data_IF_852121443779
#
_entry.id   IF_852121443779
#
_cell.length_a   1.000
_cell.length_b   1.000
_cell.length_c   1.000
_cell.angle_alpha   90.00
_cell.angle_beta   90.00
_cell.angle_gamma   90.00
#
_symmetry.space_group_name_H-M   'P 1'
#
loop_
_entity.id
_entity.type
_entity.pdbx_description
1 polymer ?
#
# COMPACT_ATOMS: atom_id res chain seq x y z
N UNK A 1 1.72 -18.49 -16.00
CA UNK A 1 1.78 -18.70 -15.03
C UNK A 1 0.82 -17.60 -14.44
N UNK A 2 -0.14 -18.01 -13.95
CA UNK A 2 -0.59 -16.73 -12.50
C UNK A 2 0.53 -16.44 -11.62
N UNK A 3 0.55 -14.98 -11.59
CA UNK A 3 1.60 -14.61 -10.37
C UNK A 3 1.21 -14.03 -9.08
N UNK A 4 -0.71 -13.82 -9.05
CA UNK A 4 -1.30 -12.87 -8.31
C UNK A 4 -2.39 -13.92 -8.22
N UNK A 5 -3.20 -13.32 -6.73
CA UNK A 5 -4.39 -14.13 -6.62
C UNK A 5 -4.47 -13.38 -6.38
N UNK A 6 -6.01 -12.61 -6.95
CA UNK A 6 -7.73 -11.39 -6.70
C UNK A 6 -8.61 -12.17 -6.24
N UNK A 7 -9.30 -11.56 -4.64
CA UNK A 7 -10.70 -12.09 -4.14
C UNK A 7 -11.02 -11.07 -3.64
N UNK A 8 -12.28 -10.67 -3.96
CA UNK A 8 -13.18 -9.65 -2.73
C UNK A 8 -13.89 -10.51 -2.03
N UNK A 9 -13.82 -9.95 -0.99
CA UNK A 9 -15.36 -10.12 -0.01
C UNK A 9 -15.37 -9.30 1.60
N UNK A 10 -16.83 -8.89 1.30
CA UNK A 10 -17.18 -7.99 2.38
C UNK A 10 -16.33 -6.48 2.47
N UNK A 11 -16.63 -5.77 1.22
CA UNK A 11 -16.20 -4.86 0.76
C UNK A 11 -14.64 -4.48 0.31
N UNK A 12 -13.68 -6.16 0.41
CA UNK A 12 -12.21 -5.60 0.92
C UNK A 12 -11.55 -6.68 -0.31
N UNK A 13 -10.61 -6.41 -0.98
CA UNK A 13 -10.12 -6.87 -2.25
C UNK A 13 -8.91 -6.85 -1.61
N UNK A 14 -8.25 -8.53 -1.75
CA UNK A 14 -6.86 -8.88 -1.46
C UNK A 14 -6.16 -9.27 -2.62
N UNK A 15 -5.25 -8.96 -2.59
CA UNK A 15 -4.19 -8.76 -4.04
C UNK A 15 -2.98 -9.81 -3.27
N UNK A 16 -2.74 -11.35 -3.68
CA UNK A 16 -1.93 -11.68 -3.18
C UNK A 16 -0.69 -11.72 -4.02
N UNK A 17 0.15 -11.36 -3.83
CA UNK A 17 1.64 -11.50 -4.55
C UNK A 17 1.99 -13.37 -4.32
N UNK A 18 1.83 -13.92 -5.77
CA UNK A 18 2.19 -15.24 -5.55
C UNK A 18 3.49 -16.18 -6.46
N UNK A 19 4.44 -15.55 -6.45
CA UNK A 19 5.42 -16.18 -7.24
C UNK A 19 6.64 -16.72 -6.34
N UNK A 20 6.53 -17.84 -5.87
CA UNK A 20 7.32 -18.65 -5.17
C UNK A 20 8.85 -18.82 -5.59
N UNK A 21 9.74 -18.81 -4.78
CA UNK A 21 9.78 -19.24 -3.27
C UNK A 21 9.60 -17.57 -2.80
N UNK A 22 10.12 -16.61 -3.39
CA UNK A 22 9.74 -15.33 -2.59
C UNK A 22 9.12 -14.47 -3.16
N UNK A 23 8.23 -14.05 -3.78
CA UNK A 23 7.03 -13.30 -4.10
C UNK A 23 7.45 -12.43 -5.38
N UNK A 24 8.57 -12.49 -5.77
CA UNK A 24 9.34 -11.80 -6.81
C UNK A 24 8.64 -11.61 -7.58
N UNK A 25 8.71 -9.90 -8.23
CA UNK A 25 8.16 -9.37 -9.04
C UNK A 25 8.59 -9.49 -10.61
N UNK A 26 7.92 -10.12 -11.46
CA UNK A 26 8.30 -9.96 -13.12
C UNK A 26 7.67 -8.34 -13.96
N UNK A 27 7.96 -8.31 -14.74
CA UNK A 27 7.02 -7.94 -15.82
C UNK A 27 5.84 -8.28 -16.13
N UNK A 28 5.34 -9.89 -15.50
CA UNK A 28 4.44 -10.06 -15.96
C UNK A 28 3.49 -9.92 -14.44
N UNK A 29 4.05 -10.18 -13.31
CA UNK A 29 3.78 -9.80 -11.82
C UNK A 29 2.91 -8.34 -12.28
N UNK A 30 3.87 -7.58 -12.66
CA UNK A 30 3.74 -6.03 -12.72
C UNK A 30 2.37 -6.08 -13.37
N UNK A 31 2.50 -6.11 -14.58
CA UNK A 31 0.96 -6.44 -15.63
C UNK A 31 -0.19 -7.04 -14.93
N UNK A 32 -0.08 -7.79 -14.02
CA UNK A 32 -1.16 -8.78 -13.61
C UNK A 32 -1.58 -7.99 -12.06
N UNK A 33 -0.84 -7.26 -11.14
CA UNK A 33 -1.36 -6.37 -10.33
C UNK A 33 -1.82 -5.43 -11.10
N UNK A 34 -1.51 -4.27 -11.76
CA UNK A 34 -1.94 -3.27 -12.50
C UNK A 34 -3.58 -4.26 -12.87
N UNK A 35 -3.89 -4.89 -13.62
CA UNK A 35 -5.40 -5.15 -13.80
C UNK A 35 -5.85 -5.27 -12.53
N UNK A 36 -5.49 -6.00 -11.15
CA UNK A 36 -5.51 -6.03 -10.20
C UNK A 36 -6.19 -4.85 -9.59
N UNK A 37 -5.43 -3.55 -9.71
CA UNK A 37 -5.59 -2.31 -9.23
C UNK A 37 -6.13 -1.82 -9.59
N UNK A 38 -6.88 -2.01 -10.90
CA UNK A 38 -7.88 -1.40 -12.15
C UNK A 38 -9.42 -2.02 -11.58
N UNK A 39 -9.20 -3.08 -11.69
CA UNK A 39 -10.35 -4.28 -11.24
C UNK A 39 -11.36 -3.60 -9.73
N UNK A 40 -10.13 -3.71 -9.14
CA UNK A 40 -10.64 -3.35 -7.48
C UNK A 40 -10.99 -1.76 -7.49
N UNK A 41 -10.38 -0.65 -8.24
CA UNK A 41 -11.04 0.46 -8.41
C UNK A 41 -12.21 0.56 -9.04
N UNK A 42 -12.42 -0.03 -10.07
CA UNK A 42 -13.85 0.19 -10.76
C UNK A 42 -14.85 -1.42 -10.21
N UNK A 43 -14.80 -1.63 -9.25
CA UNK A 43 -15.96 -2.65 -8.38
C UNK A 43 -16.02 -1.08 -7.37
N UNK A 44 -17.58 -1.47 -7.44
CA UNK A 44 -17.73 -0.05 -6.77
C UNK A 44 -18.17 -0.90 -5.03
N UNK A 45 -18.29 -2.52 -5.17
CA UNK A 45 -18.84 -3.29 -3.96
C UNK A 45 -17.31 -2.90 -2.83
N UNK A 46 -15.88 -2.81 -3.57
CA UNK A 46 -14.93 -2.92 -2.99
C UNK A 46 -14.84 -1.36 -2.33
N UNK A 47 -14.38 -1.61 -0.80
CA UNK A 47 -14.14 -0.49 -0.32
C UNK A 47 -12.46 -0.19 -0.08
N UNK A 48 -11.71 -1.10 0.16
CA UNK A 48 -10.21 -1.53 1.02
C UNK A 48 -9.37 -2.01 -0.37
N UNK A 49 -8.49 -2.14 -0.14
CA UNK A 49 -8.04 -2.86 -0.77
C UNK A 49 -6.46 -3.43 0.42
N UNK A 50 -6.46 -4.69 0.11
CA UNK A 50 -5.23 -5.25 1.02
C UNK A 50 -4.29 -5.83 -0.19
N UNK A 51 -2.52 -5.81 0.12
CA UNK A 51 -2.26 -6.13 -0.72
C UNK A 51 -1.05 -6.97 -0.16
N UNK A 52 -0.87 -8.05 -0.04
CA UNK A 52 0.09 -9.30 0.81
C UNK A 52 0.69 -10.24 -0.08
N UNK A 53 1.66 -11.07 0.95
CA UNK A 53 2.62 -12.00 0.20
C UNK A 53 2.16 -13.77 0.08
N UNK A 54 2.10 -14.50 -0.82
CA UNK A 54 1.70 -15.66 -0.59
C UNK A 54 2.46 -16.24 0.65
N UNK A 55 2.23 -17.27 1.57
CA UNK A 55 3.35 -17.52 2.33
C UNK A 55 3.21 -16.87 3.42
N UNK A 56 4.73 -17.62 4.09
CA UNK A 56 4.55 -17.11 6.00
C UNK A 56 6.04 -16.56 5.68
N UNK A 57 7.21 -16.09 4.61
CA UNK A 57 8.20 -15.83 4.52
C UNK A 57 8.81 -14.74 3.97
N UNK A 58 7.98 -14.79 3.11
CA UNK A 58 7.99 -13.04 2.22
C UNK A 58 6.93 -12.81 2.12
N UNK A 59 6.40 -11.37 2.33
CA UNK A 59 5.69 -10.25 1.39
C UNK A 59 6.47 -9.98 -0.02
N UNK A 60 7.40 -9.47 0.14
CA UNK A 60 7.85 -9.49 -1.57
C UNK A 60 9.74 -9.72 -1.26
N UNK A 61 9.99 -10.41 -2.26
CA UNK A 61 11.81 -9.93 -1.49
C UNK A 61 12.66 -9.05 -3.35
N UNK A 62 10.99 -8.28 -3.78
CA UNK A 62 11.39 -7.19 -4.95
C UNK A 62 11.52 -7.88 -6.57
N UNK A 63 12.43 -6.96 -6.89
CA UNK A 63 12.64 -7.78 -8.69
C UNK A 63 13.24 -8.96 -8.74
N UNK A 64 12.85 -10.07 -10.10
CA UNK A 64 13.23 -11.24 -9.99
C UNK A 64 14.53 -10.86 -10.62
N UNK A 65 15.98 -10.93 -9.65
CA UNK A 65 17.64 -11.08 -10.10
C UNK A 65 17.55 -11.87 -11.15
N UNK A 66 17.28 -12.82 -11.34
CA UNK A 66 17.57 -13.55 -12.80
C UNK A 66 17.14 -12.83 -14.44
N UNK A 67 15.78 -12.63 -13.95
CA UNK A 67 15.59 -11.67 -15.00
C UNK A 67 16.10 -10.45 -15.62
N UNK A 68 16.74 -9.79 -14.45
CA UNK A 68 17.45 -8.39 -14.59
C UNK A 68 19.02 -8.84 -15.34
N UNK A 69 19.36 -9.73 -14.42
CA UNK A 69 20.75 -9.97 -15.38
C UNK A 69 20.35 -10.64 -17.20
N UNK A 70 19.85 -10.65 -17.52
CA UNK A 70 19.51 -11.17 -18.96
C UNK A 70 19.04 -10.07 -19.64
N UNK A 71 17.91 -8.56 -18.90
CA UNK A 71 17.53 -7.61 -20.07
C UNK A 71 18.61 -6.76 -20.41
N UNK A 72 18.19 -6.03 -21.18
CA UNK A 72 19.26 -4.71 -21.94
C UNK A 72 19.41 -3.48 -20.79
N UNK A 73 19.58 -2.59 -21.02
CA UNK A 73 19.19 -1.49 -20.19
C UNK A 73 17.74 -0.35 -20.59
N UNK A 74 17.72 -0.60 -22.11
CA UNK A 74 16.56 -0.35 -22.51
C UNK A 74 15.27 -0.94 -21.55
N UNK A 75 14.58 -2.16 -22.00
CA UNK A 75 14.14 -3.09 -21.69
C UNK A 75 13.77 -2.83 -19.66
N UNK A 76 15.11 -2.75 -19.12
CA UNK A 76 15.59 -2.02 -17.53
C UNK A 76 14.11 -0.72 -17.31
N UNK A 77 15.01 0.26 -18.24
CA UNK A 77 14.07 1.05 -17.91
C UNK A 77 12.71 1.34 -18.18
N UNK A 78 12.08 0.72 -19.13
CA UNK A 78 10.36 0.84 -19.35
C UNK A 78 9.92 -0.47 -18.80
N UNK A 79 10.90 -1.47 -17.86
CA UNK A 79 10.39 -2.04 -16.92
C UNK A 79 9.97 -1.45 -15.57
N UNK A 80 10.82 -0.32 -15.08
CA UNK A 80 10.71 0.68 -14.06
C UNK A 80 9.94 1.45 -14.14
N UNK A 81 9.51 2.00 -15.45
CA UNK A 81 8.54 3.26 -15.52
C UNK A 81 7.37 2.58 -15.32
N UNK A 82 7.12 1.10 -16.51
CA UNK A 82 5.99 0.38 -16.13
C UNK A 82 5.42 0.21 -14.63
N UNK A 83 6.32 -0.16 -13.78
CA UNK A 83 6.69 -0.83 -12.47
C UNK A 83 6.12 0.75 -11.58
N UNK A 84 6.50 1.67 -12.22
CA UNK A 84 6.01 2.97 -11.48
C UNK A 84 4.98 3.89 -11.73
N UNK A 85 4.47 3.43 -12.88
CA UNK A 85 3.09 3.84 -13.34
C UNK A 85 1.53 2.87 -13.07
N UNK A 86 1.90 1.49 -12.32
CA UNK A 86 1.44 0.81 -11.90
C UNK A 86 0.92 1.23 -10.01
N UNK A 87 2.22 1.47 -9.86
CA UNK A 87 2.28 1.91 -8.01
C UNK A 87 1.45 3.12 -8.26
N UNK A 88 1.80 4.30 -9.21
CA UNK A 88 1.14 5.26 -9.19
C UNK A 88 -0.03 5.16 -9.37
N UNK A 89 -0.86 4.22 -9.59
CA UNK A 89 -2.16 3.97 -9.58
C UNK A 89 -2.60 3.06 -8.53
N UNK A 90 -1.89 2.44 -7.97
CA UNK A 90 -2.66 2.11 -6.32
C UNK A 90 -2.32 3.20 -5.73
N UNK A 91 -1.51 4.05 -5.00
CA UNK A 91 -1.39 5.36 -4.78
C UNK A 91 -2.30 6.17 -5.43
N UNK A 92 -2.86 6.49 -6.05
CA UNK A 92 -3.94 7.40 -6.64
C UNK A 92 -5.44 7.16 -6.56
N UNK A 93 -5.65 5.53 -6.18
CA UNK A 93 -6.69 4.93 -6.18
C UNK A 93 -7.48 5.36 -5.00
N UNK A 94 -9.04 5.62 -5.32
CA UNK A 94 -9.85 6.48 -4.07
C UNK A 94 -10.23 5.51 -2.62
N UNK A 95 -9.25 4.23 -3.09
CA UNK A 95 -9.99 3.35 -2.19
C UNK A 95 -8.60 3.19 -0.85
N UNK A 96 -8.72 2.91 0.78
CA UNK A 96 -7.70 2.81 1.50
C UNK A 96 -6.65 1.46 1.13
N UNK A 97 -5.64 1.43 0.75
CA UNK A 97 -4.68 0.56 0.72
C UNK A 97 -4.02 0.06 1.87
N UNK A 98 -3.97 -0.99 2.37
CA UNK A 98 -3.24 -1.72 3.69
C UNK A 98 -2.38 -2.93 2.62
N UNK A 99 -0.58 -2.35 2.65
CA UNK A 99 0.26 -3.60 2.72
C UNK A 99 0.23 -4.54 3.85
N UNK A 100 -0.24 -5.49 3.94
CA UNK A 100 -0.31 -6.43 4.82
C UNK A 100 1.43 -6.88 4.87
N UNK A 101 2.45 -7.07 5.88
CA UNK A 101 3.55 -7.32 5.39
C UNK A 101 3.51 -8.58 6.01
N UNK A 102 2.94 -10.05 5.74
CA UNK A 102 3.60 -11.27 5.97
C UNK A 102 5.09 -11.65 6.33
N UNK A 103 5.76 -11.06 6.13
CA UNK A 103 7.35 -11.47 5.87
C UNK A 103 8.16 -11.00 5.74
N UNK A 104 9.02 -11.23 4.78
CA UNK A 104 10.71 -10.43 4.41
C UNK A 104 9.75 -9.56 3.30
N UNK A 105 10.48 -7.98 3.49
CA UNK A 105 9.81 -6.74 2.57
C UNK A 105 10.93 -6.12 2.03
N UNK A 106 12.02 -6.65 0.97
CA UNK A 106 13.04 -5.37 0.88
C UNK A 106 12.95 -5.46 -1.28
N UNK A 107 14.10 -4.24 -1.01
CA UNK A 107 14.00 -3.90 -2.28
C UNK A 107 12.83 -3.47 -3.10
N UNK A 108 12.67 -3.96 -4.43
CA UNK A 108 11.34 -3.47 -5.09
C UNK A 108 9.80 -4.40 -4.10
N UNK A 109 10.31 -4.52 -3.49
CA UNK A 109 8.87 -5.22 -2.01
C UNK A 109 8.54 -3.98 -1.39
N UNK A 110 9.56 -3.69 -0.71
CA UNK A 110 9.24 -2.26 0.15
C UNK A 110 8.53 -1.21 -1.10
N UNK A 111 9.20 -1.13 -2.39
CA UNK A 111 8.56 -0.33 -3.13
C UNK A 111 7.34 -0.08 -3.12
N UNK A 112 6.80 -1.80 -3.36
CA UNK A 112 5.41 -1.95 -3.48
C UNK A 112 4.36 -1.42 -2.35
N UNK A 113 5.01 -1.73 -0.99
CA UNK A 113 4.34 -1.79 0.27
C UNK A 113 4.60 0.20 0.63
N UNK A 114 5.82 0.72 -0.03
CA UNK A 114 5.05 2.21 0.02
C UNK A 114 4.14 2.94 -0.84
N UNK A 115 3.79 2.30 -1.60
CA UNK A 115 2.68 2.49 -2.75
C UNK A 115 1.20 2.22 -1.71
N UNK A 116 1.33 1.48 -0.59
CA UNK A 116 0.15 1.44 -0.07
C UNK A 116 -0.45 2.51 0.85
N UNK A 117 -1.31 3.20 1.62
CA UNK A 117 -1.73 4.08 2.52
C UNK A 117 -1.41 3.64 3.58
N UNK A 118 -1.29 2.13 4.34
CA UNK A 118 -0.75 1.66 5.41
C UNK A 118 0.32 0.91 5.41
N UNK A 119 0.71 0.38 5.78
CA UNK A 119 1.92 -0.52 6.31
C UNK A 119 1.74 -1.28 7.59
N UNK A 120 1.52 -2.64 7.26
CA UNK A 120 1.00 -3.07 8.79
C UNK A 120 1.74 -4.85 8.72
N UNK A 121 2.58 -4.52 9.75
CA UNK A 121 3.46 -6.19 9.44
C UNK A 121 3.42 -6.92 10.64
N UNK A 122 3.51 -8.32 10.49
CA UNK A 122 3.90 -9.18 11.33
C UNK A 122 4.96 -9.35 12.28
N UNK A 123 4.53 -9.15 13.58
CA UNK A 123 6.28 -9.17 14.18
C UNK A 123 6.82 -10.22 14.28
N UNK A 124 8.20 -10.20 14.14
CA UNK A 124 8.82 -10.92 14.10
C UNK A 124 9.27 -12.01 12.90
N UNK A 125 8.24 -11.60 12.13
CA UNK A 125 8.50 -12.05 10.53
C UNK A 125 9.40 -12.83 9.14
N UNK A 126 10.12 -11.42 9.72
CA UNK A 126 11.11 -10.51 8.51
C UNK A 126 11.96 -9.24 9.21
N UNK A 127 12.16 -9.28 7.66
CA UNK A 127 13.47 -7.76 7.64
C UNK A 127 13.03 -6.51 6.53
N UNK A 128 13.29 -5.32 6.56
CA UNK A 128 12.17 -4.36 5.83
C UNK A 128 13.50 -3.70 5.29
N UNK A 129 14.16 -3.03 4.07
CA UNK A 129 14.80 -2.61 3.64
C UNK A 129 14.88 -2.19 2.21
N UNK A 130 15.74 -1.49 1.24
CA UNK A 130 16.21 -1.26 0.18
C UNK A 130 17.52 -1.17 0.09
N UNK A 131 18.10 -2.97 -0.28
CA UNK A 131 19.53 -3.32 -0.26
C UNK A 131 20.40 -3.25 -1.60
N UNK A 132 19.40 -2.48 -2.55
CA UNK A 132 20.17 -2.21 -4.48
C UNK A 132 21.57 -2.09 -4.35
N UNK A 133 21.74 -1.37 -3.55
CA UNK A 133 23.16 -1.02 -3.30
C UNK A 133 24.10 -1.98 -3.12
N UNK A 134 23.78 -3.46 -3.08
CA UNK A 134 24.89 -4.58 -2.83
C UNK A 134 24.70 -5.21 -3.95
N UNK A 135 23.53 -4.50 -5.15
CA UNK A 135 23.62 -4.91 -6.28
C UNK A 135 24.39 -4.22 -7.27
N UNK A 136 24.92 -2.61 -7.09
CA UNK A 136 25.17 -1.85 -7.97
C UNK A 136 24.36 -0.90 -8.48
N UNK A 137 22.99 -0.78 -7.97
CA UNK A 137 22.16 0.02 -8.26
C UNK A 137 21.34 0.65 -7.33
N UNK A 138 20.11 1.09 -7.96
CA UNK A 138 19.36 2.14 -6.99
C UNK A 138 18.39 1.16 -6.91
N UNK A 139 17.07 1.89 -5.97
CA UNK A 139 15.81 1.27 -5.87
C UNK A 139 14.63 2.04 -7.04
N UNK A 140 14.73 1.01 -8.23
CA UNK A 140 14.49 2.09 -9.51
C UNK A 140 13.02 2.08 -9.58
N UNK A 141 11.35 1.81 -8.61
CA UNK A 141 10.43 2.07 -8.64
C UNK A 141 9.50 2.54 -7.62
N UNK A 142 10.64 3.34 -7.22
CA UNK A 142 10.25 4.79 -6.59
C UNK A 142 10.28 4.85 -5.24
N UNK A 143 11.09 3.94 -4.68
CA UNK A 143 12.00 3.83 -3.03
C UNK A 143 12.42 4.79 -2.89
N UNK A 144 13.39 5.44 -3.66
CA UNK A 144 14.42 6.68 -3.54
C UNK A 144 13.50 8.16 -3.16
N UNK A 145 12.26 7.95 -3.70
CA UNK A 145 11.28 9.24 -3.56
C UNK A 145 10.38 8.65 -2.35
N UNK A 146 9.67 7.79 -2.27
CA UNK A 146 8.98 7.27 -1.48
C UNK A 146 9.30 7.19 0.23
N UNK A 147 10.86 6.57 0.05
CA UNK A 147 11.15 6.57 1.49
C UNK A 147 11.74 7.84 2.27
N UNK A 148 12.05 8.66 0.98
CA UNK A 148 12.53 10.02 1.42
C UNK A 148 11.06 10.82 1.93
N UNK A 149 10.29 10.99 1.34
CA UNK A 149 8.79 11.39 2.25
C UNK A 149 8.43 10.58 3.65
N UNK A 150 8.66 9.40 3.49
CA UNK A 150 8.16 8.89 4.94
C UNK A 150 9.14 9.47 6.16
N UNK A 151 10.48 9.66 5.90
CA UNK A 151 11.29 9.35 6.99
C UNK A 151 12.88 10.50 6.66
N UNK A 152 12.31 11.55 5.60
CA UNK A 152 13.18 12.56 5.49
C UNK A 152 14.47 11.77 4.57
N UNK A 153 15.01 13.15 4.42
CA UNK A 153 16.13 12.96 2.95
C UNK A 153 17.53 12.35 3.86
N UNK A 154 17.89 12.86 4.88
CA UNK A 154 19.01 11.97 5.82
C UNK A 154 18.62 10.88 6.27
N UNK A 155 17.71 10.66 6.90
CA UNK A 155 17.91 9.07 6.89
C UNK A 155 17.30 7.95 5.85
N UNK A 156 16.90 8.41 4.77
CA UNK A 156 16.50 7.75 3.65
C UNK A 156 17.57 7.50 3.30
N UNK A 157 18.97 8.38 2.33
CA UNK A 157 20.07 8.31 2.53
C UNK A 157 20.42 7.13 2.77
N UNK A 158 20.71 7.24 3.95
CA UNK A 158 21.65 6.59 5.18
C UNK A 158 20.95 5.21 5.08
N UNK A 159 20.19 4.73 4.83
CA UNK A 159 19.59 3.52 4.87
C UNK A 159 19.37 2.75 3.41
N UNK A 160 19.59 3.31 2.41
CA UNK A 160 19.78 3.30 0.77
C UNK A 160 21.44 2.88 0.83
N UNK A 161 22.25 3.50 1.42
CA UNK A 161 23.61 3.86 0.97
C UNK A 161 24.62 2.49 1.60
N UNK A 162 23.44 2.57 3.26
CA UNK A 162 24.22 1.00 3.63
C UNK A 162 23.72 -0.16 3.11
N UNK A 163 22.34 0.17 2.47
CA UNK A 163 21.55 -1.14 2.45
C UNK A 163 21.15 -2.44 3.48
N UNK A 164 21.10 -1.07 4.60
CA UNK A 164 20.71 -1.84 6.09
C UNK A 164 19.16 -2.69 5.83
N UNK A 165 18.99 -3.56 6.70
CA UNK A 165 17.75 -4.37 6.35
C UNK A 165 17.30 -4.01 8.08
N UNK A 166 16.13 -3.71 8.25
CA UNK A 166 15.83 -3.33 9.36
C UNK A 166 14.94 -4.12 10.09
N UNK A 167 14.55 -4.72 11.75
CA UNK A 167 13.80 -5.53 12.35
C UNK A 167 11.91 -4.12 12.29
N UNK A 168 10.89 -4.56 12.76
CA UNK A 168 9.47 -4.77 12.12
C UNK A 168 9.29 -3.33 12.91
N UNK A 169 9.93 -3.96 14.33
CA UNK A 169 9.96 -2.56 15.27
C UNK A 169 10.39 -1.16 14.97
N UNK A 170 12.09 -1.27 15.10
CA UNK A 170 12.74 -0.51 13.97
C UNK A 170 12.11 0.32 12.90
N UNK A 171 11.31 -0.46 12.34
CA UNK A 171 11.01 0.23 11.06
C UNK A 171 9.61 1.14 11.25
N UNK A 172 8.98 1.14 12.69
CA UNK A 172 7.80 1.47 12.91
C UNK A 172 8.22 2.74 13.42
N UNK A 173 9.59 2.53 14.41
CA UNK A 173 9.88 3.63 14.95
C UNK A 173 10.28 4.64 14.11
N UNK A 174 11.15 4.81 12.95
CA UNK A 174 10.99 5.59 11.92
C UNK A 174 9.46 5.88 11.04
N UNK A 175 9.39 5.39 11.11
CA UNK A 175 7.93 5.89 10.29
C UNK A 175 7.67 4.76 9.05
N UNK A 176 8.34 3.85 8.86
CA UNK A 176 8.32 3.05 7.48
C UNK A 176 6.90 2.37 7.50
N UNK A 177 6.90 1.88 9.13
CA UNK A 177 5.57 0.93 9.34
C UNK A 177 4.57 1.67 9.50
N UNK A 178 3.42 1.32 9.53
CA UNK A 178 2.31 2.58 10.32
C UNK A 178 1.99 1.62 11.74
N UNK A 179 1.66 0.17 11.76
CA UNK A 179 1.61 -0.33 12.73
C UNK A 179 2.58 -1.90 12.71
N UNK A 180 2.49 -2.83 13.88
CA UNK A 180 2.73 -4.00 14.09
C UNK A 180 2.07 -4.71 14.67
N UNK A 181 1.55 -6.04 14.27
CA UNK A 181 0.61 -7.16 14.72
C UNK A 181 1.27 -7.84 15.44
N UNK A 182 1.17 -8.55 16.84
CA UNK A 182 1.60 -9.73 17.18
C UNK A 182 0.48 -10.75 16.75
N UNK A 183 1.02 -11.86 16.03
CA UNK A 183 0.65 -12.88 15.88
C UNK A 183 1.49 -14.33 15.48
N UNK A 184 0.80 -14.96 16.23
CA UNK A 184 1.55 -16.15 15.88
C UNK A 184 1.55 -17.11 14.61
N UNK A 185 1.15 -17.08 13.92
CA UNK A 185 0.38 -17.46 12.66
C UNK A 185 0.25 -16.74 11.24
N UNK A 186 0.74 -16.95 10.13
CA UNK A 186 0.08 -15.86 9.33
C UNK A 186 -1.13 -16.28 8.61
N UNK A 187 -2.25 -17.19 9.31
CA UNK A 187 -3.86 -17.11 9.26
C UNK A 187 -3.95 -16.08 10.38
N UNK A 188 -3.37 -15.99 11.25
CA UNK A 188 -4.35 -15.41 12.68
C UNK A 188 -3.54 -13.66 11.89
N UNK A 189 -2.69 -13.75 11.73
CA UNK A 189 -2.01 -12.51 11.04
C UNK A 189 -3.36 -11.99 9.84
N UNK A 190 -3.62 -12.91 8.97
CA UNK A 190 -4.33 -12.39 7.58
C UNK A 190 -5.98 -12.17 8.14
N UNK A 191 -6.31 -12.97 9.71
CA UNK A 191 -7.80 -12.45 10.09
C UNK A 191 -7.58 -11.19 10.98
N UNK A 192 -6.54 -10.83 11.47
CA UNK A 192 -5.89 -9.62 11.88
C UNK A 192 -6.41 -7.98 11.11
N UNK A 193 -5.78 -9.08 9.92
CA UNK A 193 -5.70 -7.42 8.87
C UNK A 193 -6.79 -7.31 8.10
N UNK A 194 -7.90 -8.35 7.88
CA UNK A 194 -8.82 -8.23 7.81
C UNK A 194 -9.77 -7.63 8.38
N UNK A 195 -10.20 -8.05 9.74
CA UNK A 195 -10.84 -7.02 10.96
C UNK A 195 -10.57 -5.78 10.67
N UNK A 196 -8.81 -5.38 10.76
CA UNK A 196 -8.47 -4.01 10.68
C UNK A 196 -9.27 -3.19 9.33
N UNK A 197 -9.19 -4.19 8.46
CA UNK A 197 -9.43 -3.91 6.95
C UNK A 197 -11.17 -3.04 7.16
N UNK A 198 -11.88 -4.51 7.95
CA UNK A 198 -13.12 -3.93 8.20
C UNK A 198 -13.91 -2.61 8.90
N UNK A 199 -12.90 -2.26 9.55
CA UNK A 199 -13.22 -0.57 10.20
C UNK A 199 -13.29 0.19 9.50
N UNK A 200 -12.92 -0.25 8.12
CA UNK A 200 -13.09 1.05 7.05
C UNK A 200 -13.65 0.67 6.33
N UNK A 201 -14.68 0.15 5.76
CA UNK A 201 -15.96 -0.38 5.21
C UNK A 201 -17.34 -0.19 5.91
N UNK A 202 -18.38 0.07 5.18
CA UNK A 202 -19.64 0.44 5.54
C UNK A 202 -20.32 -1.13 6.00
N UNK A 203 -21.22 -1.30 7.22
CA UNK A 203 -21.61 0.46 8.08
C UNK A 203 -20.67 1.46 9.08
N UNK A 204 -19.50 0.82 8.73
CA UNK A 204 -18.14 1.32 10.28
C UNK A 204 -18.08 2.57 9.80
N UNK A 205 -17.29 2.93 8.64
CA UNK A 205 -16.73 4.25 7.89
C UNK A 205 -17.93 5.01 6.68
N UNK A 206 -17.68 5.84 6.48
CA UNK A 206 -17.94 6.49 5.24
C UNK A 206 -16.93 6.32 4.07
N UNK A 207 -16.98 5.34 3.66
CA UNK A 207 -15.80 4.86 2.49
C UNK A 207 -16.02 5.94 1.59
N UNK A 208 -16.78 6.61 1.15
CA UNK A 208 -16.42 8.11 0.09
C UNK A 208 -15.40 9.12 0.96
N UNK A 209 -15.50 9.36 2.31
CA UNK A 209 -15.06 10.28 3.19
C UNK A 209 -13.50 9.47 3.53
N UNK A 210 -13.28 8.28 3.09
CA UNK A 210 -12.04 7.26 3.31
C UNK A 210 -11.08 7.83 2.45
N UNK A 211 -11.91 7.68 0.93
CA UNK A 211 -10.99 7.54 -0.33
C UNK A 211 -10.61 9.29 -1.05
N UNK A 212 -11.59 10.49 0.40
CA UNK A 212 -11.35 11.38 0.02
C UNK A 212 -10.42 12.24 0.67
N UNK A 213 -10.35 12.09 1.90
CA UNK A 213 -9.18 11.87 3.11
C UNK A 213 -7.76 11.55 2.08
N UNK A 214 -7.56 10.47 1.99
CA UNK A 214 -6.67 9.63 1.17
C UNK A 214 -5.99 10.98 0.22
N UNK A 215 -7.30 10.66 -1.13
CA UNK A 215 -6.80 11.94 -2.39
C UNK A 215 -6.21 13.50 -1.27
N UNK A 216 -6.94 14.37 -0.57
CA UNK A 216 -6.21 15.27 -0.16
C UNK A 216 -5.44 15.33 0.23
N UNK A 217 -4.80 13.97 1.57
CA UNK A 217 -3.42 13.91 1.58
C UNK A 217 -2.30 13.36 0.57
N UNK A 218 -2.34 12.75 -0.18
CA UNK A 218 -1.62 12.09 -1.43
C UNK A 218 -1.51 13.22 -2.24
N UNK A 219 -2.94 14.19 -2.84
CA UNK A 219 -1.89 15.24 -3.74
C UNK A 219 -1.44 16.14 -2.84
N UNK A 220 -2.37 16.53 -1.54
CA UNK A 220 -2.11 18.13 -0.97
C UNK A 220 -0.20 18.32 -0.39
N UNK A 221 0.20 16.64 -0.36
CA UNK A 221 1.50 16.37 -0.25
C UNK A 221 2.53 17.07 -0.96
N UNK A 222 2.10 17.19 -2.62
CA UNK A 222 2.95 17.33 -3.46
C UNK A 222 2.81 18.89 -4.19
N UNK A 223 1.79 19.24 -3.95
CA UNK A 223 1.41 20.90 -4.26
C UNK A 223 1.49 21.77 -3.13
N UNK A 224 1.42 23.17 -3.96
CA UNK A 224 2.00 24.07 -2.87
C UNK A 224 0.69 23.95 -1.52
N UNK A 225 1.37 24.72 -0.28
CA UNK A 225 -0.15 24.76 0.89
C UNK A 225 -1.58 25.00 0.34
N UNK A 226 -1.39 26.04 -0.14
CA UNK A 226 -2.80 27.22 -0.42
C UNK A 226 -3.58 26.00 -1.30
N UNK A 227 -3.02 25.45 -2.82
CA UNK A 227 -3.49 24.81 -3.40
C UNK A 227 -4.27 23.51 -2.94
N UNK A 228 -3.38 22.93 -1.83
CA UNK A 228 -3.67 21.64 -0.88
C UNK A 228 -5.18 22.42 0.06
N UNK A 229 -4.79 23.37 0.43
CA UNK A 229 -6.31 23.88 1.05
C UNK A 229 -7.61 24.09 0.09
N UNK A 230 -7.43 24.63 -1.11
CA UNK A 230 -8.61 24.55 -2.20
C UNK A 230 -8.96 23.65 -2.34
N UNK A 231 -7.87 21.86 -2.49
CA UNK A 231 -8.34 21.36 -2.64
C UNK A 231 -9.24 20.40 -1.81
N UNK A 232 -8.62 20.87 -0.73
CA UNK A 232 -9.40 20.12 0.55
C UNK A 232 -10.66 20.76 0.90
N UNK A 233 -11.71 22.15 0.55
CA UNK A 233 -12.38 22.96 0.63
C UNK A 233 -13.15 21.65 -0.12
N UNK A 234 -12.95 21.65 -1.72
CA UNK A 234 -13.66 21.25 -2.40
C UNK A 234 -14.06 19.60 -2.16
N UNK A 235 -13.16 18.98 -1.49
CA UNK A 235 -13.26 17.77 -1.12
C UNK A 235 -14.48 17.61 -0.14
N UNK A 236 -13.95 18.51 0.98
CA UNK A 236 -15.13 18.40 2.31
C UNK A 236 -16.86 19.13 1.41
N UNK A 237 -16.81 19.62 0.20
CA UNK A 237 -18.14 20.34 -0.09
C UNK A 237 -18.79 19.01 -0.61
N UNK A 238 -17.81 18.17 -1.50
CA UNK A 238 -18.24 17.39 -2.19
C UNK A 238 -19.28 15.93 -0.48
N UNK A 239 -18.00 15.47 0.23
CA UNK A 239 -18.74 14.83 1.23
C UNK A 239 -20.22 15.34 1.84
N UNK A 240 -19.79 16.71 2.54
CA UNK A 240 -21.10 17.40 3.30
C UNK A 240 -22.63 17.12 2.60
N UNK A 241 -22.66 16.89 0.94
CA UNK A 241 -24.09 16.28 0.19
C UNK A 241 -23.88 15.09 0.07
N UNK A 242 -23.47 14.11 0.70
CA UNK A 242 -23.84 13.04 0.87
C UNK A 242 -24.37 12.38 1.82
N UNK A 243 -25.09 11.06 1.49
CA UNK A 243 -26.49 10.65 2.89
C UNK A 243 -25.41 10.54 4.00
N UNK A 244 -23.70 10.09 3.99
CA UNK A 244 -23.06 9.52 4.86
C UNK A 244 -22.75 10.83 5.85
N UNK A 245 -22.56 11.88 5.42
CA UNK A 245 -22.17 13.21 5.88
C UNK A 245 -23.38 13.23 6.82
N UNK A 246 -24.78 13.21 6.61
CA UNK A 246 -26.06 13.67 6.91
C UNK A 246 -26.14 12.88 8.01
N UNK A 247 -25.83 11.35 7.79
CA UNK A 247 -25.84 10.42 8.93
C UNK A 247 -25.68 10.89 9.97
N UNK A 248 -23.82 10.78 9.62
CA UNK A 248 -22.64 11.25 10.49
C UNK A 248 -23.24 11.85 11.95
N UNK A 249 -23.59 13.35 10.91
CA UNK A 249 -24.07 14.34 12.01
C UNK A 249 -25.24 14.26 13.05
N UNK A 250 -26.19 13.58 11.95
CA UNK A 250 -27.20 13.16 13.32
C UNK A 250 -27.03 12.22 13.96
N UNK A 251 -26.34 11.17 13.98
CA UNK A 251 -25.74 9.73 14.73
C UNK A 251 -24.98 10.68 16.42
N UNK A 252 -24.44 11.61 15.83
CA UNK A 252 -23.47 12.50 16.61
C UNK A 252 -24.54 12.84 17.59
N UNK A 253 -25.69 13.31 16.62
CA UNK A 253 -26.19 15.01 17.84
C UNK A 253 -27.25 13.98 18.73
N UNK A 254 -27.49 12.50 18.15
CA UNK A 254 -28.41 11.77 18.75
C UNK A 254 -27.97 10.69 19.69
N UNK A 255 -26.64 11.17 19.42
CA UNK A 255 -25.36 10.18 20.61
C UNK A 255 -25.97 8.68 20.22
N UNK A 256 -26.25 8.16 19.40
CA UNK A 256 -26.29 6.78 18.79
C UNK A 256 -24.65 6.70 17.73
N UNK A 257 -24.52 5.17 17.41
CA UNK A 257 -23.94 4.71 16.66
C UNK A 257 -24.59 4.75 15.27
N UNK A 258 -23.50 5.58 14.37
CA UNK A 258 -23.60 6.05 12.70
C UNK A 258 -23.48 4.75 12.04
N UNK A 259 -24.47 4.62 11.08
CA UNK A 259 -24.77 3.28 10.07
C UNK A 259 -24.18 3.25 8.76
N UNK A 260 -23.19 3.99 8.36
CA UNK A 260 -22.58 4.40 6.50
C UNK A 260 -22.99 3.43 5.78
N UNK A 261 -23.45 4.15 4.71
CA UNK A 261 -23.45 3.28 3.40
C UNK A 261 -23.08 3.21 2.05
N UNK A 262 -22.06 4.29 2.30
CA UNK A 262 -20.98 4.67 1.05
C UNK A 262 -21.04 5.69 0.15
N UNK A 263 -22.45 5.94 0.38
CA UNK A 263 -23.28 7.17 -0.74
C UNK A 263 -23.81 8.36 -0.30
#
# INVERSE_FOLDING_TARGET
>A
MEKLNYETRDGIAVITLNDPPANTYSYEMMQQLDRAILDARMDESVQVIVITGQGEKFFCAGADIQMLASVTPTYKYYFCLHANETLNRLEQTPKLVIAAINGHCVGGGLEVAMAADMRIARKGAGRIGLPEVSLGVLPGTGGTQRLVRLVGKAKAMQLMVTGELLDFERALELGILTQVFEADSAAEFAQMIREAALQFTTPNKAAQAVGRIKRAVQTGAEISFESALGLERELQQQLFQSEDAKEGLDAYVNKRKAEFKGR
#
